data_IF_988616492934
#
_entry.id   IF_988616492934
#
_cell.length_a   1.000
_cell.length_b   1.000
_cell.length_c   1.000
_cell.angle_alpha   90.00
_cell.angle_beta   90.00
_cell.angle_gamma   90.00
#
_symmetry.space_group_name_H-M   'P 1'
#
loop_
_entity.id
_entity.type
_entity.pdbx_description
1 polymer ?
#
# COMPACT_ATOMS: atom_id res chain seq x y z
N UNK A 1 6.39 20.24 7.83
CA UNK A 1 5.89 18.93 7.72
C UNK A 1 5.88 17.88 6.15
N UNK A 2 6.65 17.04 6.07
CA UNK A 2 6.19 16.22 4.89
C UNK A 2 5.22 15.70 5.04
N UNK A 3 4.33 15.65 3.27
CA UNK A 3 3.22 14.97 3.22
C UNK A 3 3.58 13.74 3.55
N UNK A 4 2.80 12.96 4.60
CA UNK A 4 2.60 11.29 4.57
C UNK A 4 2.14 10.50 3.11
N UNK A 5 2.68 9.47 2.68
CA UNK A 5 2.60 9.07 1.14
C UNK A 5 2.53 7.36 1.77
N UNK A 6 1.26 6.75 1.76
CA UNK A 6 1.01 5.58 2.05
C UNK A 6 0.84 4.65 0.45
N UNK A 7 1.88 3.54 0.83
CA UNK A 7 1.53 2.28 -0.87
C UNK A 7 0.84 1.27 -0.11
N UNK A 8 0.01 1.85 -1.40
CA UNK A 8 -0.80 0.11 -1.44
C UNK A 8 -0.40 -1.22 -1.94
N UNK A 9 -1.04 -2.24 -2.08
CA UNK A 9 -0.20 -3.67 -1.94
C UNK A 9 0.28 -3.51 -3.62
N UNK A 10 -1.08 -2.80 -4.50
CA UNK A 10 -0.18 -3.18 -5.84
C UNK A 10 0.75 -2.15 -6.19
N UNK A 11 1.04 -1.16 -5.73
CA UNK A 11 1.93 -0.21 -5.75
C UNK A 11 3.52 -0.63 -5.20
N UNK A 12 3.30 -1.49 -3.87
CA UNK A 12 4.60 -2.28 -3.50
C UNK A 12 5.06 -3.23 -4.15
N UNK A 13 4.01 -4.33 -4.54
CA UNK A 13 4.36 -5.23 -5.54
C UNK A 13 4.87 -5.08 -6.54
N UNK A 14 4.56 -3.73 -7.51
CA UNK A 14 5.41 -3.21 -8.64
C UNK A 14 6.74 -3.16 -7.99
N UNK A 15 7.36 -2.50 -7.26
CA UNK A 15 8.37 -2.12 -6.93
C UNK A 15 8.79 -2.68 -6.58
N UNK A 16 8.89 -3.81 -5.95
CA UNK A 16 9.31 -5.26 -5.60
C UNK A 16 9.82 -6.43 -6.90
N UNK A 17 9.60 -6.25 -8.15
CA UNK A 17 9.85 -6.49 -9.42
C UNK A 17 10.37 -5.36 -10.60
N UNK A 18 11.17 -4.63 -9.68
CA UNK A 18 11.79 -4.01 -10.92
C UNK A 18 12.50 -3.93 -12.54
N UNK A 19 12.59 -5.33 -12.30
CA UNK A 19 12.92 -5.92 -13.56
C UNK A 19 11.99 -6.28 -14.79
N UNK A 20 10.47 -6.33 -14.04
CA UNK A 20 9.41 -5.89 -15.38
C UNK A 20 9.62 -4.68 -15.91
N UNK A 21 9.53 -4.45 -17.07
CA UNK A 21 9.49 -3.36 -18.39
C UNK A 21 8.09 -2.64 -17.77
N UNK A 22 6.77 -3.11 -17.69
CA UNK A 22 6.15 -2.46 -17.22
C UNK A 22 5.72 -1.53 -15.90
N UNK A 23 6.28 -2.44 -14.96
CA UNK A 23 6.79 -1.34 -13.51
C UNK A 23 8.07 -0.12 -13.67
N UNK A 24 8.34 0.09 -14.70
CA UNK A 24 9.36 1.10 -14.34
C UNK A 24 8.83 2.52 -14.33
N UNK A 25 7.95 2.68 -14.74
CA UNK A 25 6.95 3.72 -14.40
C UNK A 25 6.86 4.45 -12.98
N UNK A 26 6.21 3.03 -12.00
CA UNK A 26 6.26 3.34 -10.98
C UNK A 26 6.86 3.35 -10.01
N UNK A 27 8.08 2.50 -10.54
CA UNK A 27 9.50 2.49 -9.60
C UNK A 27 10.10 4.27 -9.73
N UNK A 28 10.05 4.62 -10.94
CA UNK A 28 10.21 5.48 -11.40
C UNK A 28 10.05 6.97 -10.30
N UNK A 29 8.47 6.94 -10.58
CA UNK A 29 7.69 7.92 -9.59
C UNK A 29 8.27 7.81 -8.26
N UNK A 30 7.94 6.67 -7.79
CA UNK A 30 8.04 6.63 -6.14
C UNK A 30 9.71 6.94 -5.71
N UNK A 31 11.02 6.45 -6.58
CA UNK A 31 12.21 6.45 -6.65
C UNK A 31 12.39 8.41 -6.43
N UNK A 32 11.26 8.91 -7.07
CA UNK A 32 11.59 10.40 -7.60
C UNK A 32 11.06 11.25 -6.26
N UNK A 33 9.74 10.98 -5.81
CA UNK A 33 8.89 11.00 -4.53
C UNK A 33 9.78 10.67 -3.36
N UNK A 34 10.19 9.38 -3.19
CA UNK A 34 11.20 9.45 -2.12
C UNK A 34 12.74 10.71 -1.66
N UNK A 35 12.68 10.85 -3.27
CA UNK A 35 13.92 12.37 -2.80
C UNK A 35 13.53 13.59 -2.81
N UNK A 36 12.55 13.68 -2.86
CA UNK A 36 11.70 15.51 -2.88
C UNK A 36 11.64 15.50 -1.27
N UNK A 37 12.01 16.26 -0.91
CA UNK A 37 11.91 16.57 0.86
C UNK A 37 10.39 16.89 1.00
N UNK A 38 9.37 17.49 -0.13
CA UNK A 38 7.42 18.00 0.40
C UNK A 38 7.11 16.27 0.55
N UNK A 39 7.48 15.19 0.76
CA UNK A 39 6.74 14.00 0.76
C UNK A 39 7.90 12.95 1.88
N UNK A 40 6.88 12.15 2.35
CA UNK A 40 7.52 10.97 3.09
C UNK A 40 6.82 9.69 2.55
N UNK A 41 7.89 9.09 2.46
CA UNK A 41 7.00 7.38 1.87
C UNK A 41 7.23 6.66 2.96
N UNK A 42 5.49 5.89 3.61
CA UNK A 42 5.54 5.18 4.49
C UNK A 42 4.93 3.47 3.84
N UNK A 43 5.38 2.80 4.24
CA UNK A 43 4.58 1.46 4.23
C UNK A 43 4.06 1.41 5.15
N UNK A 44 2.59 1.04 4.89
CA UNK A 44 1.96 0.61 6.30
C UNK A 44 1.19 -0.36 6.92
N UNK A 45 1.92 -1.15 7.75
CA UNK A 45 1.49 -2.47 8.51
C UNK A 45 0.73 -3.17 7.82
N UNK A 46 -0.72 -2.59 7.34
CA UNK A 46 -1.20 -3.43 6.64
C UNK A 46 -1.00 -4.09 5.38
N UNK A 47 -0.35 -3.91 4.54
CA UNK A 47 -0.03 -3.51 3.19
C UNK A 47 1.35 -4.28 3.20
N UNK A 48 2.42 -3.70 4.22
CA UNK A 48 3.33 -5.22 4.42
C UNK A 48 2.17 -6.71 5.02
N UNK A 49 1.40 -6.67 5.47
CA UNK A 49 0.93 -7.94 5.70
C UNK A 49 0.38 -8.53 4.93
N UNK A 50 -0.47 -7.46 4.01
CA UNK A 50 -1.27 -8.25 2.89
C UNK A 50 -0.05 -8.57 2.17
N UNK A 51 0.79 -8.15 1.78
CA UNK A 51 1.58 -8.36 0.66
C UNK A 51 2.62 -9.72 1.28
N UNK A 52 3.04 -9.34 2.38
CA UNK A 52 3.95 -10.66 3.07
C UNK A 52 3.29 -11.86 3.09
N UNK A 53 2.09 -12.33 3.78
CA UNK A 53 1.05 -13.39 3.38
C UNK A 53 1.34 -13.86 2.00
N UNK A 54 1.09 -13.23 1.17
CA UNK A 54 0.88 -13.01 -0.27
C UNK A 54 2.29 -14.62 -0.71
N UNK A 55 3.68 -13.40 -0.69
CA UNK A 55 4.62 -14.34 -0.79
C UNK A 55 5.16 -15.35 0.32
N UNK A 56 4.60 -15.34 1.01
CA UNK A 56 4.57 -16.65 1.96
C UNK A 56 4.40 -17.72 1.47
N UNK A 57 3.32 -17.43 1.16
CA UNK A 57 2.30 -18.51 0.43
C UNK A 57 2.76 -19.04 -0.90
N UNK A 58 3.25 -18.19 -1.67
CA UNK A 58 4.05 -18.89 -2.94
C UNK A 58 5.10 -19.19 -2.61
N UNK A 59 5.64 -19.40 -1.54
CA UNK A 59 6.83 -19.89 -0.91
C UNK A 59 6.70 -21.45 -0.70
N UNK A 60 5.65 -22.21 -0.65
CA UNK A 60 4.79 -22.95 -0.56
C UNK A 60 4.75 -23.71 -2.24
N UNK A 61 4.70 -22.71 -3.23
CA UNK A 61 4.36 -23.38 -4.73
C UNK A 61 6.08 -23.78 -5.14
N UNK A 62 5.76 -24.00 -6.61
CA UNK A 62 6.98 -24.96 -6.99
C UNK A 62 8.17 -23.55 -7.21
N UNK A 63 9.18 -24.96 -7.62
CA UNK A 63 10.60 -23.75 -7.76
C UNK A 63 10.78 -22.56 -8.24
N UNK A 64 10.07 -22.31 -9.06
CA UNK A 64 10.44 -20.92 -9.61
C UNK A 64 9.63 -19.68 -9.02
N UNK A 65 8.63 -19.95 -8.53
CA UNK A 65 7.67 -18.97 -7.63
C UNK A 65 8.20 -19.01 -6.00
N UNK A 66 8.59 -19.76 -5.83
CA UNK A 66 9.59 -19.75 -4.50
C UNK A 66 10.85 -18.98 -4.41
N UNK A 67 11.71 -19.37 -5.71
CA UNK A 67 12.95 -18.43 -5.63
C UNK A 67 12.65 -16.88 -5.61
N UNK A 68 11.61 -16.44 -6.57
CA UNK A 68 11.32 -15.06 -6.53
C UNK A 68 10.55 -14.55 -5.43
N UNK A 69 9.79 -15.88 -4.76
CA UNK A 69 8.89 -14.92 -3.54
C UNK A 69 10.34 -14.95 -2.06
N UNK A 70 11.20 -15.79 -2.52
CA UNK A 70 12.20 -15.42 -1.28
C UNK A 70 13.29 -13.74 -1.29
N UNK A 71 13.25 -13.47 -2.53
CA UNK A 71 14.09 -12.63 -2.97
C UNK A 71 13.42 -11.17 -2.80
N UNK A 72 11.62 -11.36 -2.97
CA UNK A 72 10.93 -10.21 -2.89
C UNK A 72 10.78 -9.93 -1.39
N UNK A 73 10.74 -11.26 -0.05
CA UNK A 73 11.01 -10.88 1.28
C UNK A 73 11.73 -10.07 1.73
N UNK A 74 12.91 -10.68 0.99
CA UNK A 74 14.18 -9.97 1.10
C UNK A 74 13.93 -8.21 1.21
N UNK A 75 14.16 -8.07 0.08
CA UNK A 75 13.67 -6.66 -0.59
C UNK A 75 12.55 -6.12 0.33
N UNK A 76 11.40 -6.71 0.83
CA UNK A 76 10.40 -6.47 1.55
C UNK A 76 10.97 -5.75 2.70
N UNK A 77 11.53 -6.33 3.55
CA UNK A 77 12.17 -6.40 4.60
C UNK A 77 13.33 -5.18 4.95
N UNK A 78 14.13 -5.06 3.57
CA UNK A 78 14.95 -3.59 3.60
C UNK A 78 13.80 -2.44 3.06
N UNK A 79 12.50 -2.66 2.19
CA UNK A 79 12.05 -1.13 2.58
C UNK A 79 10.67 -0.54 3.58
N UNK A 80 10.96 -1.94 4.28
CA UNK A 80 10.10 -1.61 5.85
C UNK A 80 11.22 -1.11 6.56
N UNK A 81 12.41 -1.09 6.23
CA UNK A 81 13.47 -0.15 7.55
C UNK A 81 13.38 1.21 6.40
N UNK A 82 12.75 1.63 5.72
CA UNK A 82 13.16 3.08 5.75
C UNK A 82 12.05 3.95 5.94
N UNK A 83 10.94 3.23 5.97
CA UNK A 83 9.44 4.20 6.73
C UNK A 83 8.99 2.83 6.72
N UNK A 84 8.50 2.85 7.94
CA UNK A 84 6.90 1.95 8.31
C UNK A 84 6.07 2.68 9.34
N UNK A 85 4.76 2.56 9.10
CA UNK A 85 4.06 3.30 9.59
C UNK A 85 3.16 2.22 10.43
N UNK A 86 3.13 1.68 11.69
CA UNK A 86 2.23 0.70 12.58
C UNK A 86 0.91 0.76 12.71
N UNK A 87 0.71 0.10 12.65
CA UNK A 87 -1.33 -0.25 13.38
C UNK A 87 -1.31 -0.20 14.87
N UNK A 88 -2.30 0.87 15.15
CA UNK A 88 -2.40 1.35 16.70
C UNK A 88 -3.92 0.66 16.97
N UNK A 89 -4.29 0.71 18.08
CA UNK A 89 -5.90 0.44 18.17
C UNK A 89 -7.00 1.63 17.75
N UNK A 90 -6.18 2.97 17.91
CA UNK A 90 -7.04 3.85 17.12
C UNK A 90 -6.96 3.70 15.91
N UNK A 91 -6.18 3.32 15.24
CA UNK A 91 -6.22 3.08 13.55
C UNK A 91 -7.12 2.06 13.88
N UNK A 92 -7.38 1.00 14.39
CA UNK A 92 -8.23 -0.36 14.21
C UNK A 92 -9.68 0.11 14.69
N UNK A 93 -9.80 0.83 15.63
CA UNK A 93 -10.92 1.38 16.00
C UNK A 93 -11.67 2.35 14.82
N UNK A 94 -10.91 3.16 14.18
CA UNK A 94 -11.12 4.17 12.84
C UNK A 94 -11.74 3.11 11.56
N UNK A 95 -10.92 2.22 11.69
CA UNK A 95 -10.75 1.29 10.39
C UNK A 95 -12.55 0.73 10.80
N UNK A 96 -13.24 0.31 11.72
CA UNK A 96 -14.11 -0.48 12.23
C UNK A 96 -14.91 0.98 12.13
N UNK A 97 -15.11 1.97 12.12
CA UNK A 97 -15.73 2.93 11.81
C UNK A 97 -16.39 3.26 10.29
N UNK A 98 -14.74 3.28 9.48
CA UNK A 98 -15.42 3.67 8.35
C UNK A 98 -15.90 2.32 7.64
N UNK A 99 -15.53 1.25 8.10
CA UNK A 99 -15.95 -0.17 7.37
C UNK A 99 -17.99 0.31 7.75
N UNK A 100 -18.06 0.17 9.07
CA UNK A 100 -19.67 0.42 9.47
C UNK A 100 -20.42 1.72 8.47
N UNK A 101 -19.43 2.71 8.52
CA UNK A 101 -20.30 4.12 7.94
C UNK A 101 -20.57 4.03 6.20
N UNK A 102 -19.76 3.31 5.81
CA UNK A 102 -19.61 2.81 4.27
C UNK A 102 -20.30 2.00 4.15
N UNK A 103 -20.90 0.60 5.21
CA UNK A 103 -21.78 -0.38 4.76
C UNK A 103 -23.27 0.47 4.88
N UNK A 104 -23.35 1.24 6.05
CA UNK A 104 -24.48 1.91 6.28
C UNK A 104 -25.33 2.88 4.73
N UNK A 105 -24.16 3.12 4.29
CA UNK A 105 -24.31 4.80 3.56
C UNK A 105 -24.57 3.63 1.76
N UNK A 106 -24.63 2.16 1.62
CA UNK A 106 -24.74 1.25 0.70
C UNK A 106 -23.86 1.35 -0.54
N UNK A 107 -22.88 1.56 0.42
CA UNK A 107 -21.55 1.52 -0.79
C UNK A 107 -20.78 -0.10 -0.73
N UNK A 108 -21.52 -0.71 -1.47
CA UNK A 108 -20.98 -2.02 -1.58
C UNK A 108 -19.58 -2.30 -2.41
N UNK A 109 -18.52 -2.45 -1.80
CA UNK A 109 -16.99 -2.29 -1.88
C UNK A 109 -16.73 -4.05 -2.62
N UNK A 110 -17.37 -5.05 -2.93
CA UNK A 110 -17.09 -6.60 -3.21
C UNK A 110 -17.46 -7.23 -1.92
N UNK A 111 -17.21 -8.44 -2.10
CA UNK A 111 -17.08 -9.80 -0.91
C UNK A 111 -16.61 -8.83 0.25
N UNK A 112 -17.25 -9.09 1.80
CA UNK A 112 -17.32 -8.94 3.21
C UNK A 112 -15.59 -9.00 3.62
N UNK A 113 -14.98 -9.90 3.00
CA UNK A 113 -13.79 -10.31 3.27
C UNK A 113 -12.67 -9.12 2.65
N UNK A 114 -12.83 -8.48 1.32
CA UNK A 114 -11.83 -7.99 0.26
C UNK A 114 -12.28 -6.46 1.29
N UNK A 115 -12.72 -5.89 2.50
CA UNK A 115 -12.69 -4.86 2.90
C UNK A 115 -12.27 -4.47 3.82
N UNK A 116 -11.58 -5.33 4.61
CA UNK A 116 -10.96 -4.78 5.47
C UNK A 116 -9.60 -4.39 5.68
N UNK A 117 -8.56 -4.39 4.57
CA UNK A 117 -7.16 -4.52 4.15
C UNK A 117 -7.73 -2.89 3.63
N UNK A 118 -8.22 -2.35 2.61
CA UNK A 118 -8.54 -0.51 2.36
C UNK A 118 -9.25 -0.02 3.51
N UNK A 119 -10.14 -0.83 4.03
CA UNK A 119 -10.56 0.45 5.28
C UNK A 119 -9.36 0.50 6.49
N UNK A 120 -8.69 -0.50 6.59
CA UNK A 120 -7.05 -0.43 7.28
C UNK A 120 -6.72 0.68 7.24
N UNK A 121 -6.28 0.36 5.21
CA UNK A 121 -5.20 1.25 4.69
C UNK A 121 -5.94 2.84 5.02
N UNK A 122 -6.77 2.96 4.38
CA UNK A 122 -7.84 4.27 4.85
C UNK A 122 -7.57 5.03 6.64
N UNK A 123 -7.88 4.58 7.24
CA UNK A 123 -7.56 4.70 8.30
C UNK A 123 -6.13 4.87 8.78
N UNK A 124 -5.46 4.30 8.82
CA UNK A 124 -3.99 4.84 8.75
C UNK A 124 -3.83 5.88 7.54
N UNK A 125 -3.76 6.37 6.83
CA UNK A 125 -4.05 7.26 6.23
C UNK A 125 -4.56 8.77 6.28
N UNK A 126 -5.68 8.46 7.37
CA UNK A 126 -6.54 9.23 7.79
C UNK A 126 -5.60 9.87 9.01
N UNK A 127 -5.12 8.70 9.96
CA UNK A 127 -4.59 9.47 10.97
C UNK A 127 -3.08 9.91 10.92
N UNK A 128 -2.66 10.06 10.13
CA UNK A 128 -0.99 10.33 9.53
C UNK A 128 -1.03 11.58 8.56
N UNK A 129 -2.58 11.94 8.30
CA UNK A 129 -2.98 13.13 7.46
C UNK A 129 -1.96 12.76 5.94
N UNK A 130 -1.88 11.44 6.19
CA UNK A 130 -1.28 11.35 4.74
C UNK A 130 -2.44 10.67 3.70
N UNK A 131 -1.99 10.15 2.19
CA UNK A 131 -2.54 10.24 0.97
C UNK A 131 -1.86 8.80 0.58
N UNK A 132 -2.90 8.03 -0.42
CA UNK A 132 -2.66 6.95 -0.59
C UNK A 132 -1.89 7.03 -2.18
N UNK A 133 -0.81 6.16 -2.13
CA UNK A 133 -0.69 5.91 -3.73
C UNK A 133 -1.07 4.22 -4.05
N UNK A 134 -1.78 4.40 -5.02
CA UNK A 134 -2.50 3.24 -5.38
C UNK A 134 -2.55 3.41 -7.00
N UNK A 135 -3.44 2.18 -7.59
CA UNK A 135 -3.47 1.83 -9.48
C UNK A 135 -5.52 1.46 -8.88
N UNK A 136 -5.68 1.22 -7.41
CA UNK A 136 -7.41 1.27 -7.47
C UNK A 136 -7.73 2.15 -6.64
N UNK A 137 -7.97 3.56 -7.11
CA UNK A 137 -8.52 4.34 -6.79
C UNK A 137 -10.33 4.28 -6.05
N UNK A 138 -10.76 3.65 -7.08
CA UNK A 138 -12.44 3.39 -6.49
C UNK A 138 -11.97 2.43 -5.27
N UNK A 139 -11.25 2.05 -4.75
CA UNK A 139 -11.43 1.11 -3.52
C UNK A 139 -11.72 2.60 -2.34
N UNK A 140 -11.13 3.42 -2.45
CA UNK A 140 -10.56 4.53 -1.61
C UNK A 140 -11.63 5.55 -1.79
N UNK A 141 -12.63 5.80 -3.02
CA UNK A 141 -13.40 6.84 -2.92
C UNK A 141 -14.29 7.04 -1.71
N UNK A 142 -14.43 8.56 -1.43
CA UNK A 142 -15.10 9.02 -0.22
C UNK A 142 -14.45 8.49 1.26
N UNK A 143 -13.07 7.17 1.50
CA UNK A 143 -12.63 6.94 2.88
C UNK A 143 -11.36 7.53 2.97
N UNK A 144 -10.48 7.62 1.73
CA UNK A 144 -9.20 8.40 2.06
C UNK A 144 -8.89 9.79 0.92
N UNK A 145 -7.96 9.97 0.93
CA UNK A 145 -7.33 10.93 -0.07
C UNK A 145 -6.10 10.16 -0.64
N UNK A 146 -6.07 10.15 -2.19
CA UNK A 146 -5.79 9.77 -3.15
C UNK A 146 -4.32 10.92 -3.90
N UNK A 147 -3.32 10.20 -3.90
CA UNK A 147 -2.42 11.32 -4.51
C UNK A 147 -2.03 10.73 -6.26
N UNK A 148 -1.71 11.66 -6.50
CA UNK A 148 -1.72 11.69 -8.14
C UNK A 148 -0.21 11.57 -8.63
N UNK A 149 0.39 9.84 -8.49
CA UNK A 149 1.79 9.81 -8.33
C UNK A 149 1.71 9.67 -10.32
N UNK A 150 1.29 10.26 -11.21
CA UNK A 150 1.53 9.73 -12.77
C UNK A 150 2.14 11.05 -12.78
N UNK A 151 2.66 12.24 -12.58
CA UNK A 151 3.05 13.46 -12.59
C UNK A 151 4.67 13.04 -12.74
N UNK A 152 4.90 12.51 -11.80
CA UNK A 152 6.38 11.70 -11.22
C UNK A 152 6.79 10.24 -11.99
N UNK A 153 5.95 9.91 -13.41
CA UNK A 153 6.42 9.20 -13.85
C UNK A 153 7.78 9.24 -15.30
N UNK A 154 7.51 10.42 -15.00
CA UNK A 154 7.88 10.80 -16.69
C UNK A 154 9.28 11.76 -16.21
N UNK A 155 10.27 12.30 -16.95
CA UNK A 155 11.61 12.89 -17.07
C UNK A 155 11.19 14.21 -17.90
#
# INVERSE_FOLDING_TARGET
>A
MPLPLLLDSNILAKILRPDLEENKPVTLAILRLQEDPRFQIYIPEIIDYELRRKLLHLGYRPHQARKWAREALVDLDELVSLGYLSLTTETMRLAARIWAETRAAGQSRGPEDGLDADVILAAQARQSGGHIITTNEKHFRNIADIFDWMPFQDF
#
